data_IF_813748178113
#
_entry.id   IF_813748178113
#
_cell.length_a   1.000
_cell.length_b   1.000
_cell.length_c   1.000
_cell.angle_alpha   90.00
_cell.angle_beta   90.00
_cell.angle_gamma   90.00
#
_symmetry.space_group_name_H-M   'P 1'
#
loop_
_entity.id
_entity.type
_entity.pdbx_description
1 polymer ?
#
# COMPACT_ATOMS: atom_id res chain seq x y z
N UNK A 1 -3.57 8.48 4.53
CA UNK A 1 -5.11 8.36 4.26
C UNK A 1 -5.84 6.72 4.61
N UNK A 2 -5.05 6.13 3.28
CA UNK A 2 -5.30 5.21 2.75
C UNK A 2 -5.17 4.16 4.25
N UNK A 3 -3.89 3.86 4.94
CA UNK A 3 -3.63 3.15 5.73
C UNK A 3 -4.54 3.36 6.88
N UNK A 4 -5.14 5.10 7.08
CA UNK A 4 -6.10 4.83 8.01
C UNK A 4 -7.35 4.36 8.09
N UNK A 5 -7.66 4.60 6.76
CA UNK A 5 -9.05 3.75 5.94
C UNK A 5 -9.33 2.14 6.04
N UNK A 6 -7.77 1.44 6.00
CA UNK A 6 -7.64 0.65 6.05
C UNK A 6 -7.53 -0.23 7.30
N UNK A 7 -7.37 0.88 8.53
CA UNK A 7 -7.14 -0.04 9.85
C UNK A 7 -9.06 0.41 10.18
N UNK A 8 -9.53 1.05 9.91
CA UNK A 8 -10.75 1.58 10.32
C UNK A 8 -11.55 0.56 9.73
N UNK A 9 -11.21 -0.32 8.44
CA UNK A 9 -11.51 -1.42 7.46
C UNK A 9 -11.46 -2.54 8.47
N UNK A 10 -10.41 -2.76 9.08
CA UNK A 10 -10.02 -3.72 10.15
C UNK A 10 -10.68 -3.69 11.43
N UNK A 11 -10.69 -2.71 11.83
CA UNK A 11 -11.51 -2.67 13.02
C UNK A 11 -13.31 -2.81 12.97
N UNK A 12 -13.79 -2.37 11.62
CA UNK A 12 -15.26 -2.82 11.47
C UNK A 12 -15.64 -3.80 10.70
N UNK A 13 -14.85 -4.82 10.70
CA UNK A 13 -15.00 -6.18 9.50
C UNK A 13 -15.56 -7.00 10.72
N UNK A 14 -16.63 -7.57 9.90
CA UNK A 14 -17.37 -8.41 10.61
C UNK A 14 -16.90 -10.17 11.37
N UNK A 15 -15.69 -10.10 10.70
CA UNK A 15 -15.14 -11.57 10.43
C UNK A 15 -13.82 -10.81 10.80
N UNK A 16 -13.52 -11.84 12.09
CA UNK A 16 -11.88 -11.92 12.42
C UNK A 16 -10.73 -13.04 11.10
N UNK A 17 -9.82 -12.71 12.03
CA UNK A 17 -8.59 -13.25 11.38
C UNK A 17 -8.76 -14.87 11.14
N UNK A 18 -9.34 -15.54 11.77
CA UNK A 18 -9.37 -16.64 11.97
C UNK A 18 -10.63 -17.13 11.67
N UNK A 19 -11.57 -16.92 10.99
CA UNK A 19 -13.15 -17.45 10.43
C UNK A 19 -13.58 -17.96 9.67
N UNK A 20 -12.52 -18.21 8.67
CA UNK A 20 -12.32 -19.82 7.48
C UNK A 20 -10.97 -18.69 6.38
N UNK A 21 -11.06 -20.07 5.87
CA UNK A 21 -10.13 -19.50 4.63
C UNK A 21 -10.24 -18.33 3.64
N UNK A 22 -11.51 -17.49 3.41
CA UNK A 22 -12.19 -16.40 3.05
C UNK A 22 -10.86 -15.39 3.74
N UNK A 23 -11.46 -15.24 5.29
CA UNK A 23 -10.69 -14.46 5.85
C UNK A 23 -9.63 -14.24 6.27
N UNK A 24 -8.98 -15.45 6.23
CA UNK A 24 -7.33 -15.37 6.67
C UNK A 24 -6.57 -15.08 5.03
N UNK A 25 -7.19 -15.38 4.37
CA UNK A 25 -6.83 -14.78 2.94
C UNK A 25 -6.77 -13.26 3.00
N UNK A 26 -8.14 -13.22 2.84
CA UNK A 26 -8.18 -11.39 2.94
C UNK A 26 -6.80 -10.74 3.70
N UNK A 27 -7.34 -10.88 4.91
CA UNK A 27 -6.40 -10.33 5.57
C UNK A 27 -4.75 -10.62 4.97
N UNK A 28 -3.99 -11.59 5.22
CA UNK A 28 -3.21 -12.00 4.59
C UNK A 28 -2.43 -11.09 3.42
N UNK A 29 -3.71 -11.10 2.67
CA UNK A 29 -3.39 -10.44 0.98
C UNK A 29 -3.08 -8.69 1.10
N UNK A 30 -4.41 -8.48 1.71
CA UNK A 30 -4.73 -6.55 1.96
C UNK A 30 -3.42 -6.77 3.17
N UNK A 31 -2.96 -7.39 4.51
CA UNK A 31 -2.21 -6.44 5.11
C UNK A 31 -0.89 -6.85 4.56
N UNK A 32 -0.05 -7.68 3.93
CA UNK A 32 0.93 -7.64 3.20
C UNK A 32 0.83 -6.30 1.99
N UNK A 33 0.02 -5.96 1.59
CA UNK A 33 -0.18 -4.90 0.72
C UNK A 33 -0.13 -3.76 1.65
N UNK A 34 -0.58 -3.43 2.52
CA UNK A 34 -1.08 -2.34 3.72
C UNK A 34 0.51 -2.03 3.88
N UNK A 35 1.63 -3.21 4.12
CA UNK A 35 2.84 -3.31 4.51
C UNK A 35 3.86 -2.57 3.53
N UNK A 36 3.91 -2.83 1.74
CA UNK A 36 4.01 -2.45 0.75
C UNK A 36 3.74 -0.97 0.89
N UNK A 37 2.52 -0.34 1.17
CA UNK A 37 2.10 1.13 1.24
C UNK A 37 2.89 1.74 2.52
N UNK A 38 3.34 0.87 3.43
CA UNK A 38 3.46 1.87 4.37
C UNK A 38 5.49 1.77 4.17
N UNK A 39 5.68 1.32 3.59
CA UNK A 39 7.41 1.31 3.28
C UNK A 39 7.27 2.18 1.91
N UNK A 40 6.46 2.49 1.11
CA UNK A 40 6.48 3.21 0.01
C UNK A 40 6.30 4.64 0.57
N UNK A 41 5.20 5.00 1.27
CA UNK A 41 5.21 6.02 2.13
C UNK A 41 6.15 6.79 2.73
N UNK A 42 7.34 5.44 3.48
CA UNK A 42 8.04 6.30 4.63
C UNK A 42 9.34 6.15 2.84
N UNK A 43 9.43 5.84 1.98
CA UNK A 43 10.56 6.13 1.29
C UNK A 43 10.06 7.75 0.34
N UNK A 44 9.15 8.15 0.14
CA UNK A 44 8.36 8.66 -0.49
C UNK A 44 8.47 10.39 0.43
N UNK A 45 8.23 9.94 1.73
CA UNK A 45 8.86 10.76 2.58
C UNK A 45 10.34 11.40 3.07
N UNK A 46 10.78 10.36 3.02
CA UNK A 46 12.89 10.35 2.94
C UNK A 46 12.81 10.82 1.81
N UNK A 47 12.29 10.70 0.44
CA UNK A 47 12.42 11.13 -0.68
C UNK A 47 11.94 13.28 -0.40
N UNK A 48 10.99 13.27 -0.40
CA UNK A 48 10.34 14.56 -0.02
C UNK A 48 11.43 15.58 1.34
N UNK A 49 11.55 14.76 1.95
CA UNK A 49 12.53 15.46 3.04
C UNK A 49 14.08 15.40 1.80
N UNK A 50 14.68 14.81 1.37
CA UNK A 50 16.01 15.15 0.63
C UNK A 50 15.93 15.73 -0.48
N UNK A 51 14.67 16.38 -0.88
CA UNK A 51 13.99 17.50 -2.26
C UNK A 51 14.16 18.57 -1.73
N UNK A 52 13.64 18.24 -0.31
CA UNK A 52 13.50 19.95 0.80
C UNK A 52 15.03 20.41 1.38
N UNK A 53 16.05 19.69 1.10
CA UNK A 53 17.45 19.73 1.33
C UNK A 53 18.10 19.96 0.28
N UNK A 54 17.79 20.33 -1.23
CA UNK A 54 17.95 20.43 -2.29
C UNK A 54 19.33 19.28 -2.83
N UNK A 55 19.08 18.00 -2.15
CA UNK A 55 19.80 17.16 -2.65
C UNK A 55 19.07 16.12 -3.84
N UNK A 56 18.48 16.92 -4.67
CA UNK A 56 18.36 16.48 -5.87
C UNK A 56 18.30 17.20 -7.45
N UNK A 57 19.08 17.25 -8.00
CA UNK A 57 19.68 17.56 -9.30
C UNK A 57 18.68 17.12 -10.32
N UNK A 58 18.42 18.00 -11.03
CA UNK A 58 17.55 17.65 -12.24
C UNK A 58 18.08 16.58 -13.07
N UNK A 59 19.40 15.72 -12.98
CA UNK A 59 20.17 15.34 -14.12
C UNK A 59 20.26 13.58 -13.00
N UNK A 60 20.32 13.48 -11.61
CA UNK A 60 20.83 12.74 -10.71
C UNK A 60 19.65 12.51 -9.72
N UNK A 61 18.04 12.22 -9.82
CA UNK A 61 16.94 12.02 -9.46
C UNK A 61 16.58 10.72 -9.02
N UNK A 62 17.39 9.59 -9.25
CA UNK A 62 17.45 7.96 -8.96
C UNK A 62 16.63 7.57 -8.01
N UNK A 63 16.82 8.32 -6.79
CA UNK A 63 16.31 8.09 -5.84
C UNK A 63 14.73 8.17 -5.75
N UNK A 64 14.25 9.72 -6.05
CA UNK A 64 12.81 9.90 -6.43
C UNK A 64 12.30 8.95 -7.72
N UNK A 65 12.76 8.71 -9.06
CA UNK A 65 12.77 7.78 -9.56
C UNK A 65 11.98 6.44 -8.96
N UNK A 66 13.27 5.49 -8.33
CA UNK A 66 12.65 4.33 -7.65
C UNK A 66 11.50 4.24 -6.53
N UNK A 67 11.31 5.46 -6.00
CA UNK A 67 10.31 5.60 -5.11
C UNK A 67 8.87 5.72 -6.28
N UNK A 68 9.09 6.71 -7.36
CA UNK A 68 7.65 6.66 -8.27
C UNK A 68 7.41 5.12 -8.61
N UNK A 69 8.47 4.74 -9.36
CA UNK A 69 7.74 2.97 -9.66
C UNK A 69 7.30 1.85 -8.82
N UNK A 70 7.92 2.57 -7.36
CA UNK A 70 7.41 1.22 -6.31
C UNK A 70 6.27 1.91 -5.81
N UNK A 71 5.89 3.12 -5.84
CA UNK A 71 4.43 3.56 -5.39
C UNK A 71 3.52 3.14 -6.90
N UNK A 72 3.65 3.48 -8.22
CA UNK A 72 3.16 2.17 -9.37
C UNK A 72 3.12 1.15 -9.23
N UNK A 73 3.85 0.18 -8.46
CA UNK A 73 3.68 -0.71 -8.20
C UNK A 73 3.18 -1.61 -7.08
N UNK A 74 3.29 -0.33 -6.04
CA UNK A 74 2.01 -0.38 -5.05
C UNK A 74 0.48 -0.65 -5.51
N UNK A 75 0.23 0.46 -5.85
CA UNK A 75 -0.85 1.02 -6.72
C UNK A 75 -1.50 -0.05 -8.06
N UNK A 76 -0.89 -0.58 -8.85
CA UNK A 76 -1.17 -1.81 -9.52
C UNK A 76 -1.40 -2.96 -8.61
N UNK A 77 -0.77 -3.43 -7.80
CA UNK A 77 -1.29 -4.30 -6.74
C UNK A 77 -2.61 -4.68 -6.14
N UNK A 78 -2.79 -3.14 -5.77
CA UNK A 78 -4.35 -2.63 -4.99
C UNK A 78 -5.29 -3.06 -6.17
N UNK A 79 -5.14 -2.39 -7.71
CA UNK A 79 -6.02 -2.41 -8.32
C UNK A 79 -6.74 -3.91 -8.52
N UNK A 80 -5.54 -5.04 -8.67
CA UNK A 80 -5.69 -6.06 -8.26
C UNK A 80 -6.88 -6.98 -7.41
N UNK A 81 -6.25 -6.66 -6.11
CA UNK A 81 -6.41 -6.67 -4.81
C UNK A 81 -8.56 -6.33 -4.96
N UNK A 82 -8.37 -4.98 -5.36
CA UNK A 82 -9.72 -4.46 -5.30
C UNK A 82 -10.74 -5.18 -6.09
N UNK A 83 -10.37 -5.52 -7.36
CA UNK A 83 -11.32 -6.39 -8.33
C UNK A 83 -11.59 -7.81 -7.65
N UNK A 84 -10.72 -8.66 -7.66
CA UNK A 84 -10.65 -10.20 -6.81
C UNK A 84 -11.29 -10.13 -5.29
N UNK A 85 -10.82 -9.45 -4.82
CA UNK A 85 -11.21 -9.53 -3.15
C UNK A 85 -12.54 -9.14 -2.92
N UNK A 86 -12.68 -8.05 -2.86
CA UNK A 86 -13.71 -6.44 -2.98
C UNK A 86 -14.53 -7.02 -4.05
N UNK A 87 -14.28 -7.11 -5.08
CA UNK A 87 -15.68 -7.11 -6.16
C UNK A 87 -15.89 -8.50 -6.58
N UNK A 88 -15.23 -9.47 -6.76
CA UNK A 88 -15.52 -10.93 -6.87
C UNK A 88 -16.03 -11.61 -5.87
N UNK A 89 -14.85 -11.86 -4.71
CA UNK A 89 -14.87 -12.41 -3.52
C UNK A 89 -16.04 -11.77 -3.36
N UNK A 90 -16.80 -10.65 -2.73
CA UNK A 90 -17.91 -9.68 -1.97
C UNK A 90 -18.95 -10.12 -2.71
N UNK A 91 -19.10 -10.42 -3.85
CA UNK A 91 -20.59 -11.18 -4.75
C UNK A 91 -20.80 -12.55 -4.86
#
# INVERSE_FOLDING_TARGET
>A
IFLCIQSYEYYSAAFGFRDGIYSTTFYMATGFHGFHVTIGAIFLGVCLWRAMKGHFKPEQHIGFEAAAWYWHFVDVVWLFLFIWVYWWGGA
#
